data_IF_689232985115
#
_entry.id   IF_689232985115
#
_cell.length_a   1.000
_cell.length_b   1.000
_cell.length_c   1.000
_cell.angle_alpha   90.00
_cell.angle_beta   90.00
_cell.angle_gamma   90.00
#
_symmetry.space_group_name_H-M   'P 1'
#
loop_
_entity.id
_entity.type
_entity.pdbx_description
1 polymer ?
#
# COMPACT_ATOMS: atom_id res chain seq x y z
N UNK A 1 -17.00 29.95 -22.72
CA UNK A 1 -16.93 29.06 -21.59
C UNK A 1 -15.98 30.22 -21.02
N UNK A 2 -16.28 30.62 -19.63
CA UNK A 2 -16.01 32.02 -19.01
C UNK A 2 -15.42 30.66 -17.63
N UNK A 3 -13.77 30.73 -17.52
CA UNK A 3 -13.07 29.77 -16.31
C UNK A 3 -13.69 30.76 -15.08
N UNK A 4 -14.93 30.71 -14.06
CA UNK A 4 -14.79 30.94 -13.02
C UNK A 4 -13.49 30.86 -12.36
N UNK A 5 -12.63 31.54 -11.82
CA UNK A 5 -11.89 31.21 -10.48
C UNK A 5 -12.58 30.33 -9.83
N UNK A 6 -12.07 29.25 -8.85
CA UNK A 6 -13.19 28.74 -7.67
C UNK A 6 -12.44 29.89 -6.73
N UNK A 7 -13.95 30.26 -5.95
CA UNK A 7 -13.88 30.97 -5.13
C UNK A 7 -12.98 30.74 -3.77
N UNK A 8 -12.15 32.28 -3.75
CA UNK A 8 -10.62 32.36 -2.40
C UNK A 8 -10.72 31.77 -1.02
N UNK A 9 -12.21 30.85 -1.04
CA UNK A 9 -13.13 30.65 0.23
C UNK A 9 -13.05 29.06 0.40
N UNK A 10 -11.63 28.93 1.07
CA UNK A 10 -11.35 28.21 2.17
C UNK A 10 -10.17 27.71 2.00
N UNK A 11 -9.10 29.39 2.58
CA UNK A 11 -8.09 29.07 3.23
C UNK A 11 -8.44 29.47 4.89
N UNK A 12 -9.72 28.56 5.04
CA UNK A 12 -10.11 28.37 6.67
C UNK A 12 -8.97 27.46 6.86
N UNK A 13 -7.35 27.54 7.70
CA UNK A 13 -7.11 27.04 8.69
C UNK A 13 -7.01 25.38 8.66
N UNK A 14 -6.81 25.00 7.68
CA UNK A 14 -5.88 23.75 7.57
C UNK A 14 -5.05 23.47 8.45
N UNK A 15 -4.84 22.40 9.55
CA UNK A 15 -4.48 21.96 10.51
C UNK A 15 -2.52 21.74 9.84
N UNK A 16 -1.86 22.22 9.68
CA UNK A 16 -0.20 21.51 9.21
C UNK A 16 -0.75 19.82 9.27
N UNK A 17 -0.68 19.20 8.70
CA UNK A 17 -1.36 17.72 8.20
C UNK A 17 0.41 17.46 8.70
N UNK A 18 0.44 16.39 9.21
CA UNK A 18 1.78 16.44 10.13
C UNK A 18 2.47 15.28 8.52
N UNK A 19 3.45 15.99 8.65
CA UNK A 19 4.42 15.76 7.48
C UNK A 19 4.59 14.32 7.75
N UNK A 20 4.32 14.21 6.31
CA UNK A 20 5.10 12.28 6.68
C UNK A 20 6.30 11.93 7.21
N UNK A 21 6.73 10.82 8.19
CA UNK A 21 7.52 10.57 8.57
C UNK A 21 9.02 10.38 7.39
N UNK A 22 10.21 10.51 7.69
CA UNK A 22 10.87 10.50 7.15
C UNK A 22 11.06 8.86 5.94
N UNK A 23 10.64 7.66 7.06
CA UNK A 23 10.55 6.64 5.85
C UNK A 23 9.28 6.28 5.71
N UNK A 24 8.30 7.06 5.50
CA UNK A 24 6.72 6.49 5.14
C UNK A 24 7.42 6.47 3.05
N UNK A 25 8.15 6.80 2.71
CA UNK A 25 8.41 6.37 1.72
C UNK A 25 9.82 6.52 1.17
N UNK A 26 10.57 6.03 0.07
CA UNK A 26 12.09 6.10 -0.29
C UNK A 26 12.16 7.48 -1.00
N UNK A 27 13.60 8.42 -0.73
CA UNK A 27 13.58 9.44 -1.00
C UNK A 27 13.14 9.26 -2.83
N UNK A 28 12.48 10.59 -2.99
CA UNK A 28 12.26 10.71 -4.55
C UNK A 28 13.58 10.90 -5.91
N UNK A 29 14.28 11.81 -5.21
CA UNK A 29 16.13 11.55 -6.05
C UNK A 29 16.35 9.91 -5.67
N UNK A 30 15.95 8.99 -5.60
CA UNK A 30 17.15 7.87 -5.19
C UNK A 30 16.24 6.96 -6.15
N UNK A 31 17.10 6.28 -7.34
CA UNK A 31 16.31 5.02 -8.14
C UNK A 31 16.92 3.76 -7.04
N UNK A 32 16.18 3.17 -6.75
CA UNK A 32 16.60 2.41 -5.66
C UNK A 32 16.37 0.38 -6.78
N UNK A 33 17.25 -0.08 -6.28
CA UNK A 33 17.67 -1.59 -7.24
C UNK A 33 16.63 -2.37 -6.69
N UNK A 34 16.37 -3.24 -7.91
CA UNK A 34 15.34 -3.78 -7.87
C UNK A 34 16.07 -5.41 -7.73
N UNK A 35 15.44 -5.80 -6.61
CA UNK A 35 16.26 -7.50 -6.36
C UNK A 35 15.19 -8.58 -5.93
N UNK A 36 15.18 -9.45 -7.37
CA UNK A 36 14.43 -10.08 -7.51
C UNK A 36 13.62 -11.24 -5.72
N UNK A 37 13.25 -11.64 -5.25
CA UNK A 37 13.44 -11.93 -4.09
C UNK A 37 12.87 -13.56 -4.21
N UNK A 38 11.74 -13.88 -5.57
CA UNK A 38 11.00 -15.26 -5.49
C UNK A 38 10.24 -16.16 -4.32
N UNK A 39 10.42 -15.15 -3.29
CA UNK A 39 9.57 -16.00 -2.19
C UNK A 39 8.20 -15.98 -1.91
N UNK A 40 7.43 -17.13 -1.36
CA UNK A 40 6.68 -17.61 -0.82
C UNK A 40 6.21 -17.49 0.60
N UNK A 41 5.88 -15.96 1.29
CA UNK A 41 5.80 -15.55 2.26
C UNK A 41 4.58 -16.86 2.90
N UNK A 42 3.75 -17.23 2.81
CA UNK A 42 2.56 -17.98 2.83
C UNK A 42 1.86 -18.63 1.85
N UNK A 43 1.47 -20.13 2.17
CA UNK A 43 0.71 -21.00 1.45
C UNK A 43 -0.51 -21.41 1.84
N UNK A 44 -1.79 -21.22 1.41
CA UNK A 44 -2.61 -22.25 1.92
C UNK A 44 -3.43 -22.73 0.74
N UNK A 45 -4.33 -24.09 0.97
CA UNK A 45 -4.83 -24.13 -0.63
C UNK A 45 -6.03 -23.25 -1.35
N UNK A 46 -6.24 -22.06 -0.66
CA UNK A 46 -6.36 -21.31 -1.15
C UNK A 46 -6.36 -19.60 -1.03
N UNK A 47 -5.18 -19.51 -0.52
CA UNK A 47 -4.13 -17.67 -0.45
C UNK A 47 -3.04 -18.47 -0.85
N UNK A 48 -2.06 -17.99 -1.83
CA UNK A 48 -0.75 -17.74 -1.89
C UNK A 48 -0.50 -16.00 -1.29
N UNK A 49 0.58 -15.67 -0.94
CA UNK A 49 1.00 -14.82 -0.58
C UNK A 49 2.74 -14.78 -0.95
N UNK A 50 3.05 -14.27 -2.07
CA UNK A 50 4.04 -13.92 -2.65
C UNK A 50 4.97 -12.50 -2.34
N UNK A 51 6.31 -12.55 -2.24
CA UNK A 51 7.28 -11.46 -2.33
C UNK A 51 8.14 -11.28 -3.41
N UNK A 52 7.55 -11.27 -5.11
CA UNK A 52 8.40 -11.67 -6.10
C UNK A 52 9.47 -10.52 -6.25
N UNK A 53 9.64 -9.27 -6.05
CA UNK A 53 10.63 -8.55 -6.07
C UNK A 53 10.49 -7.50 -4.54
N UNK A 54 11.91 -6.75 -4.57
CA UNK A 54 11.95 -5.99 -3.54
C UNK A 54 12.61 -4.99 -4.18
N UNK A 55 12.19 -3.34 -3.80
CA UNK A 55 12.99 -2.66 -4.54
C UNK A 55 13.74 -1.82 -2.92
N UNK A 56 14.98 -2.07 -3.17
CA UNK A 56 15.96 -1.59 -2.20
C UNK A 56 16.57 0.16 -2.07
N UNK A 57 16.74 0.66 -1.60
CA UNK A 57 17.44 2.25 -1.11
C UNK A 57 17.81 2.41 0.05
N UNK A 58 18.87 3.18 -0.11
CA UNK A 58 19.79 3.25 1.14
C UNK A 58 19.63 3.34 2.25
N UNK A 59 18.30 4.03 2.61
CA UNK A 59 17.74 4.14 3.81
C UNK A 59 16.50 3.35 4.16
N UNK A 60 16.09 2.09 3.16
CA UNK A 60 14.86 1.58 3.38
C UNK A 60 14.71 0.69 2.02
N UNK A 61 13.63 -0.02 1.94
CA UNK A 61 13.06 -0.69 0.64
C UNK A 61 11.11 -0.82 0.63
N UNK A 62 10.98 -0.67 -0.45
CA UNK A 62 9.68 -0.81 -1.01
C UNK A 62 9.53 -2.22 -1.56
N UNK A 63 8.50 -2.90 -0.69
CA UNK A 63 8.12 -4.44 -0.73
C UNK A 63 6.56 -4.78 -1.67
N UNK A 64 6.75 -5.24 -2.95
CA UNK A 64 5.29 -5.77 -3.10
C UNK A 64 5.02 -6.81 -3.12
N UNK A 65 3.99 -6.90 -2.24
CA UNK A 65 3.35 -8.42 -2.07
C UNK A 65 2.41 -8.92 -2.81
N UNK A 66 2.41 -10.16 -3.70
CA UNK A 66 1.13 -10.14 -4.48
C UNK A 66 0.18 -11.71 -3.34
N UNK A 67 -1.10 -11.22 -3.69
CA UNK A 67 -1.88 -11.69 -2.53
C UNK A 67 -3.02 -12.88 -3.60
N UNK A 68 -2.70 -13.99 -4.08
CA UNK A 68 -3.44 -14.26 -4.94
C UNK A 68 -4.51 -15.48 -4.28
N UNK A 69 -5.92 -15.45 -4.31
CA UNK A 69 -6.76 -16.30 -4.07
C UNK A 69 -7.26 -16.85 -4.95
N UNK A 70 -7.57 -18.55 -4.87
CA UNK A 70 -8.45 -19.36 -5.44
C UNK A 70 -9.92 -19.73 -4.47
N UNK A 71 -10.56 -19.05 -5.36
CA UNK A 71 -12.18 -18.73 -4.87
C UNK A 71 -12.89 -20.56 -5.02
N UNK A 72 -12.35 -21.88 -5.66
CA UNK A 72 -12.75 -22.60 -5.69
C UNK A 72 -13.40 -23.83 -4.32
N UNK A 73 -12.43 -22.97 -2.98
CA UNK A 73 -12.69 -23.71 -1.31
C UNK A 73 -13.40 -23.02 -0.53
N UNK A 74 -13.57 -21.61 -0.95
CA UNK A 74 -13.99 -20.66 0.39
C UNK A 74 -15.49 -20.59 -0.08
N UNK A 75 -16.00 -20.38 1.01
CA UNK A 75 -17.88 -20.18 1.35
C UNK A 75 -17.74 -18.84 1.03
N UNK A 76 -18.52 -18.10 0.38
CA UNK A 76 -18.69 -16.61 0.08
C UNK A 76 -18.99 -16.16 1.63
N UNK A 77 -18.79 -16.56 2.67
CA UNK A 77 -18.65 -16.09 4.22
C UNK A 77 -17.55 -15.95 4.68
N UNK A 78 -16.08 -16.91 3.89
CA UNK A 78 -15.06 -16.37 4.33
C UNK A 78 -14.29 -15.30 3.99
N UNK A 79 -15.16 -15.30 2.42
CA UNK A 79 -14.37 -14.20 1.95
C UNK A 79 -14.10 -12.63 2.76
N UNK A 80 -15.54 -12.26 3.23
CA UNK A 80 -16.30 -10.96 4.34
C UNK A 80 -15.24 -11.40 5.44
N UNK A 81 -15.26 -12.22 5.98
CA UNK A 81 -14.54 -12.33 7.30
C UNK A 81 -12.80 -12.19 7.23
N UNK A 82 -11.77 -12.04 6.24
CA UNK A 82 -10.97 -12.27 5.86
C UNK A 82 -10.32 -10.83 5.57
N UNK A 83 -11.75 -10.16 4.47
CA UNK A 83 -11.40 -8.58 4.24
C UNK A 83 -10.36 -8.01 5.22
N UNK A 84 -9.11 -7.55 5.39
CA UNK A 84 -8.38 -7.24 6.44
C UNK A 84 -8.96 -5.76 7.10
N UNK A 85 -9.20 -5.87 8.14
CA UNK A 85 -9.75 -5.08 9.21
C UNK A 85 -8.25 -3.91 9.43
N UNK A 86 -7.83 -2.99 8.93
CA UNK A 86 -6.59 -1.82 8.83
C UNK A 86 -7.19 -0.70 9.26
N UNK A 87 -8.31 -0.96 9.91
CA UNK A 87 -9.13 0.09 11.04
C UNK A 87 -9.24 -0.35 12.34
N UNK A 88 -8.52 0.08 12.53
CA UNK A 88 -8.03 0.71 14.33
C UNK A 88 -6.91 0.71 15.09
N UNK A 89 -5.90 2.02 14.74
CA UNK A 89 -5.19 2.35 15.48
C UNK A 89 -5.43 4.07 14.81
N UNK A 90 -6.39 4.54 15.47
CA UNK A 90 -6.22 6.07 16.26
C UNK A 90 -6.30 6.03 17.33
#
# INVERSE_FOLDING_TARGET
MFFEPPSEQEELTRSPRPGLPAWYAPPSDEMGGVVVSGLALARTPNIAVTLPTIQAFEIGCLMNVDIVMRPHTLSADDFQGRSLSFKDSQ
#
